data_IF_423632331716
#
_entry.id   IF_423632331716
#
_cell.length_a   1.000
_cell.length_b   1.000
_cell.length_c   1.000
_cell.angle_alpha   90.00
_cell.angle_beta   90.00
_cell.angle_gamma   90.00
#
_symmetry.space_group_name_H-M   'P 1'
#
loop_
_entity.id
_entity.type
_entity.pdbx_description
1 polymer ?
#
# COMPACT_ATOMS: atom_id res chain seq x y z
N UNK A 1 50.22 -59.95 -12.32
CA UNK A 1 51.00 -58.38 -12.58
C UNK A 1 49.21 -57.23 -12.98
N UNK A 2 49.05 -56.51 -11.75
CA UNK A 2 49.46 -55.89 -10.55
C UNK A 2 47.99 -55.45 -10.22
N UNK A 3 47.48 -55.70 -9.13
CA UNK A 3 47.35 -54.79 -7.98
C UNK A 3 46.45 -53.75 -7.93
N UNK A 4 44.91 -53.93 -7.33
CA UNK A 4 44.94 -53.47 -5.72
C UNK A 4 44.50 -51.95 -5.93
N UNK A 5 43.46 -51.30 -5.21
CA UNK A 5 43.26 -50.44 -4.67
C UNK A 5 43.89 -50.25 -3.39
N UNK A 6 43.31 -49.04 -2.35
CA UNK A 6 42.66 -47.42 -3.13
C UNK A 6 43.06 -46.36 -2.46
N UNK A 7 42.29 -45.59 -2.63
CA UNK A 7 42.38 -44.42 -1.21
C UNK A 7 41.27 -43.73 -0.93
N UNK A 8 40.77 -43.44 -0.14
CA UNK A 8 40.11 -42.12 0.55
C UNK A 8 40.22 -41.28 0.85
N UNK A 9 39.61 -39.78 0.60
CA UNK A 9 39.65 -38.83 1.53
C UNK A 9 38.64 -37.62 1.48
N UNK A 10 37.83 -38.04 2.92
CA UNK A 10 37.20 -36.52 2.91
C UNK A 10 36.98 -35.38 2.22
N UNK A 11 35.34 -34.79 2.42
CA UNK A 11 34.87 -33.65 2.20
C UNK A 11 35.69 -32.47 3.08
N UNK A 12 36.14 -31.25 2.39
CA UNK A 12 36.67 -30.03 2.66
C UNK A 12 35.17 -29.36 3.56
N UNK A 13 35.24 -29.65 4.96
CA UNK A 13 34.80 -28.88 6.24
C UNK A 13 35.81 -27.66 5.98
N UNK A 14 35.03 -26.22 5.89
CA UNK A 14 36.29 -25.15 6.67
C UNK A 14 35.55 -24.43 7.56
N UNK A 15 36.03 -24.43 8.80
CA UNK A 15 35.59 -23.76 9.82
C UNK A 15 34.90 -22.41 10.12
N UNK A 16 33.76 -22.96 11.07
CA UNK A 16 32.79 -20.96 11.30
C UNK A 16 34.16 -20.41 12.56
N UNK A 17 34.50 -18.60 11.73
CA UNK A 17 34.42 -17.47 12.75
C UNK A 17 34.02 -16.61 11.84
N UNK A 18 33.30 -15.61 12.82
CA UNK A 18 33.40 -14.16 12.83
C UNK A 18 32.16 -13.36 12.63
N UNK A 19 31.21 -12.78 13.54
CA UNK A 19 30.55 -11.67 13.79
C UNK A 19 31.48 -11.14 14.69
N UNK A 20 30.71 -9.94 15.12
CA UNK A 20 30.48 -8.97 14.70
C UNK A 20 31.22 -7.41 14.47
N UNK A 21 30.84 -6.68 13.32
CA UNK A 21 31.07 -5.24 13.46
C UNK A 21 30.79 -4.32 13.08
N UNK A 22 30.26 -2.96 13.46
CA UNK A 22 28.64 -2.18 13.30
C UNK A 22 29.38 -1.43 11.78
N UNK A 23 27.44 -0.92 12.15
CA UNK A 23 26.86 0.21 11.01
C UNK A 23 27.69 1.37 11.39
N UNK A 24 27.20 2.10 9.94
CA UNK A 24 26.28 3.66 10.25
C UNK A 24 24.83 3.07 9.49
N UNK A 25 23.92 3.35 10.34
CA UNK A 25 22.67 3.36 9.79
C UNK A 25 22.20 4.66 9.46
N UNK A 26 21.28 4.41 8.33
CA UNK A 26 20.59 5.33 7.39
C UNK A 26 20.11 4.87 6.24
N UNK A 27 19.09 4.31 6.07
CA UNK A 27 18.25 3.79 5.92
C UNK A 27 17.13 2.94 5.98
N UNK A 28 16.01 3.85 6.42
CA UNK A 28 15.13 2.98 6.91
C UNK A 28 14.15 2.28 5.77
N UNK A 29 14.29 0.83 5.50
CA UNK A 29 14.06 -0.36 4.99
C UNK A 29 12.54 -0.70 5.37
N UNK A 30 11.67 -0.61 4.63
CA UNK A 30 10.34 -0.96 5.27
C UNK A 30 10.30 -2.40 5.55
N UNK A 31 10.01 -2.86 7.04
CA UNK A 31 9.92 -4.80 7.36
C UNK A 31 9.05 -5.34 6.44
N UNK A 32 10.03 -6.74 5.60
CA UNK A 32 8.80 -7.47 4.75
C UNK A 32 7.93 -8.09 4.97
N UNK A 33 7.73 -8.28 6.76
CA UNK A 33 6.55 -9.09 7.27
C UNK A 33 5.52 -8.01 7.15
N UNK A 34 5.45 -7.06 7.20
CA UNK A 34 4.76 -5.83 7.28
C UNK A 34 3.41 -5.93 5.86
N UNK A 35 4.33 -6.20 4.82
CA UNK A 35 4.15 -6.00 3.51
C UNK A 35 2.80 -6.89 3.00
N UNK A 36 3.38 -8.43 3.53
CA UNK A 36 2.61 -9.28 3.43
C UNK A 36 1.01 -9.56 4.02
N UNK A 37 0.47 -8.36 4.91
CA UNK A 37 -0.83 -8.54 5.81
C UNK A 37 -1.70 -7.19 5.16
N UNK A 38 -0.91 -6.04 4.08
CA UNK A 38 -2.09 -5.06 3.60
C UNK A 38 -2.69 -5.80 2.54
N UNK A 39 -4.18 -5.98 3.28
CA UNK A 39 -5.01 -5.87 2.40
C UNK A 39 -4.96 -5.16 1.03
N UNK A 40 -5.12 -5.90 -0.57
CA UNK A 40 -5.14 -4.91 -1.56
C UNK A 40 -6.64 -4.43 -2.13
N UNK A 41 -6.91 -3.29 -2.98
CA UNK A 41 -8.40 -3.44 -3.47
C UNK A 41 -8.62 -4.84 -4.57
N UNK A 42 -9.44 -4.93 -4.69
CA UNK A 42 -9.98 -5.56 -6.06
C UNK A 42 -9.37 -5.46 -6.98
N UNK A 43 -9.23 -6.70 -7.98
CA UNK A 43 -8.21 -6.63 -9.20
C UNK A 43 -9.44 -5.53 -10.10
N UNK A 44 -10.88 -5.93 -9.97
CA UNK A 44 -11.79 -5.26 -10.61
C UNK A 44 -11.82 -3.29 -10.38
N UNK A 45 -11.81 -3.53 -9.35
CA UNK A 45 -11.37 -1.64 -8.49
C UNK A 45 -10.09 -0.96 -8.92
N UNK A 46 -8.93 -1.99 -8.91
CA UNK A 46 -7.91 -1.79 -9.76
C UNK A 46 -7.95 -0.95 -11.27
N UNK A 47 -8.69 -2.29 -11.93
CA UNK A 47 -8.55 -1.66 -13.27
C UNK A 47 -9.61 -0.67 -13.66
N UNK A 48 -10.35 -0.41 -12.65
CA UNK A 48 -11.43 0.59 -13.19
C UNK A 48 -10.55 1.85 -12.67
N UNK A 49 -9.52 1.92 -11.61
CA UNK A 49 -9.05 3.22 -11.33
C UNK A 49 -7.84 3.60 -12.57
N UNK A 50 -7.18 2.55 -13.16
CA UNK A 50 -6.10 2.57 -14.21
C UNK A 50 -7.05 3.01 -15.52
N UNK A 51 -8.52 2.62 -15.51
CA UNK A 51 -9.28 3.45 -16.84
C UNK A 51 -9.29 5.06 -16.63
N UNK A 52 -9.73 4.56 -15.19
CA UNK A 52 -10.23 6.66 -15.01
C UNK A 52 -8.84 7.24 -14.91
N UNK A 53 -7.65 6.39 -14.46
CA UNK A 53 -6.20 7.27 -14.60
C UNK A 53 -5.90 7.87 -16.15
N UNK A 54 -6.20 7.02 -16.80
CA UNK A 54 -5.81 7.25 -18.27
C UNK A 54 -6.61 8.19 -18.89
N UNK A 55 -7.82 7.96 -18.78
CA UNK A 55 -9.30 9.05 -19.17
C UNK A 55 -8.94 10.51 -18.71
N UNK A 56 -8.55 10.83 -17.58
CA UNK A 56 -8.86 11.73 -16.91
C UNK A 56 -7.25 12.52 -16.44
N UNK A 57 -6.03 11.92 -17.09
CA UNK A 57 -4.47 11.99 -16.70
C UNK A 57 -4.52 12.39 -15.57
N UNK A 58 -4.78 11.56 -14.28
CA UNK A 58 -4.62 11.41 -13.11
C UNK A 58 -3.90 10.53 -12.31
N UNK A 59 -2.83 11.01 -11.53
CA UNK A 59 -2.08 9.80 -10.75
C UNK A 59 -3.43 8.91 -9.71
N UNK A 60 -3.08 7.43 -9.45
CA UNK A 60 -4.07 7.23 -8.45
C UNK A 60 -3.13 7.22 -7.16
N UNK A 61 -3.69 8.00 -6.22
CA UNK A 61 -2.92 7.36 -4.92
C UNK A 61 -3.91 6.75 -3.60
N UNK A 62 -2.88 6.24 -3.11
CA UNK A 62 -2.99 4.74 -1.89
C UNK A 62 -3.11 5.49 -0.86
N UNK A 63 -2.43 6.54 -0.25
CA UNK A 63 -2.34 6.95 1.11
C UNK A 63 -3.53 6.84 2.14
N UNK A 64 -4.62 7.03 1.19
CA UNK A 64 -5.52 6.91 1.92
C UNK A 64 -6.32 5.51 2.18
N UNK A 65 -5.34 4.40 1.50
CA UNK A 65 -6.21 3.28 1.77
C UNK A 65 -6.13 2.43 2.95
N UNK A 66 -5.06 2.59 3.56
CA UNK A 66 -4.82 1.70 4.98
C UNK A 66 -6.01 2.22 5.90
N UNK A 67 -5.78 3.97 5.89
CA UNK A 67 -6.49 4.21 6.67
C UNK A 67 -8.04 4.80 6.55
N UNK A 68 -8.61 3.93 5.26
CA UNK A 68 -9.64 3.72 5.36
C UNK A 68 -10.42 2.39 5.66
N UNK A 69 -9.14 1.21 5.73
CA UNK A 69 -9.52 0.47 5.98
C UNK A 69 -9.43 0.09 8.01
N UNK A 70 -8.60 1.23 8.24
CA UNK A 70 -8.58 1.51 10.04
C UNK A 70 -10.00 1.89 10.44
N UNK A 71 -10.50 2.69 9.38
CA UNK A 71 -11.65 3.70 9.62
C UNK A 71 -10.82 5.09 10.55
N UNK A 72 -9.70 5.50 10.10
CA UNK A 72 -8.88 6.62 10.91
C UNK A 72 -9.51 7.60 9.74
N UNK A 73 -9.86 7.49 8.36
CA UNK A 73 -10.16 8.25 7.23
C UNK A 73 -11.95 8.22 7.79
N UNK A 74 -12.08 9.46 6.69
CA UNK A 74 -13.64 9.74 6.90
C UNK A 74 -13.96 10.37 5.66
N UNK A 75 -15.35 10.86 4.96
CA UNK A 75 -16.06 11.03 4.16
C UNK A 75 -16.64 12.33 4.56
N UNK A 76 -16.10 13.73 4.68
CA UNK A 76 -16.82 15.01 5.21
C UNK A 76 -17.43 15.78 3.97
N UNK A 77 -19.00 15.68 4.52
CA UNK A 77 -19.88 16.28 3.93
C UNK A 77 -20.18 17.54 4.04
N UNK A 78 -19.45 18.96 3.72
CA UNK A 78 -20.09 20.48 4.37
C UNK A 78 -21.69 20.88 3.69
N UNK A 79 -21.61 21.79 4.69
CA UNK A 79 -23.07 22.34 4.67
C UNK A 79 -23.38 22.49 3.39
N UNK A 80 -22.61 22.90 2.14
CA UNK A 80 -22.91 23.16 1.07
C UNK A 80 -23.05 21.89 0.05
N UNK A 81 -23.10 20.45 0.53
CA UNK A 81 -22.84 19.41 0.12
C UNK A 81 -22.15 19.18 -0.62
N UNK A 82 -20.82 19.33 -0.52
CA UNK A 82 -19.27 18.99 -1.49
C UNK A 82 -18.92 17.78 -0.32
N UNK A 83 -18.35 17.02 -0.53
CA UNK A 83 -17.34 15.92 -0.34
C UNK A 83 -16.27 16.44 -0.08
N UNK A 84 -15.30 15.97 1.03
CA UNK A 84 -13.76 15.59 1.23
C UNK A 84 -13.84 14.32 1.78
N UNK A 85 -12.38 13.86 0.94
CA UNK A 85 -11.73 12.82 2.00
C UNK A 85 -11.20 13.88 3.09
N UNK A 86 -11.46 13.26 4.71
CA UNK A 86 -10.66 13.59 5.98
C UNK A 86 -9.60 12.67 6.39
N UNK A 87 -8.70 12.49 6.96
CA UNK A 87 -7.50 11.87 7.46
C UNK A 87 -7.72 12.17 8.93
N UNK A 88 -7.59 13.30 9.22
CA UNK A 88 -7.18 14.54 9.98
C UNK A 88 -7.78 15.53 9.75
N UNK A 89 -7.97 16.35 11.11
CA UNK A 89 -8.39 17.77 10.39
C UNK A 89 -7.57 19.04 10.29
N UNK A 90 -5.86 18.39 9.85
CA UNK A 90 -5.11 19.31 9.08
C UNK A 90 -4.97 18.50 7.66
N UNK A 91 -5.24 17.34 7.86
CA UNK A 91 -5.12 16.65 6.18
C UNK A 91 -6.06 15.85 5.72
N UNK A 92 -6.59 16.59 4.47
CA UNK A 92 -7.69 16.52 4.09
C UNK A 92 -6.90 16.77 2.22
N UNK A 93 -8.62 16.38 1.56
CA UNK A 93 -8.84 16.49 0.07
C UNK A 93 -9.05 17.50 -0.54
N UNK A 94 -9.19 17.65 -2.02
CA UNK A 94 -10.39 18.50 -2.19
C UNK A 94 -11.49 18.77 -2.53
N UNK A 95 -12.18 19.23 -2.81
CA UNK A 95 -13.48 18.56 -2.78
C UNK A 95 -13.55 17.50 -3.79
N UNK A 96 -14.55 16.37 -4.00
CA UNK A 96 -14.29 15.29 -4.43
C UNK A 96 -15.75 15.96 -5.51
N UNK A 97 -14.97 15.62 -7.00
CA UNK A 97 -15.22 15.73 -8.17
C UNK A 97 -16.56 14.86 -8.61
N UNK A 98 -15.80 13.70 -8.67
CA UNK A 98 -16.61 11.96 -9.18
C UNK A 98 -16.58 11.12 -7.80
N UNK A 99 -17.82 10.37 -7.33
CA UNK A 99 -17.25 9.28 -6.93
C UNK A 99 -18.10 8.00 -7.15
N UNK A 100 -17.29 7.03 -7.68
CA UNK A 100 -17.65 5.94 -8.07
C UNK A 100 -17.91 4.57 -6.89
N UNK A 101 -18.72 3.86 -6.88
CA UNK A 101 -18.49 2.18 -5.77
C UNK A 101 -18.33 1.50 -7.06
N UNK A 102 -17.36 0.98 -6.32
CA UNK A 102 -16.72 -0.62 -7.32
C UNK A 102 -16.64 -1.92 -6.52
N UNK A 103 -17.29 -2.41 -6.12
CA UNK A 103 -17.51 -3.71 -5.45
C UNK A 103 -17.53 -3.29 -3.85
N UNK A 104 -16.92 -3.66 -3.25
CA UNK A 104 -16.15 -3.13 -1.82
C UNK A 104 -15.51 -2.44 -1.50
N UNK A 105 -15.04 -1.12 -2.88
CA UNK A 105 -14.31 -0.07 -2.77
C UNK A 105 -15.13 1.68 -3.45
N UNK A 106 -14.67 2.42 -2.67
CA UNK A 106 -14.89 3.35 -3.69
C UNK A 106 -13.99 4.32 -4.28
N UNK A 107 -14.48 4.39 -5.82
CA UNK A 107 -12.96 5.33 -6.26
C UNK A 107 -13.72 6.38 -6.32
N UNK A 108 -12.46 7.52 -5.64
CA UNK A 108 -12.94 8.92 -5.34
C UNK A 108 -12.26 9.70 -6.09
N UNK A 109 -12.60 11.05 -7.19
CA UNK A 109 -11.94 11.63 -8.01
C UNK A 109 -11.97 12.94 -7.67
N UNK A 110 -10.77 13.71 -7.29
CA UNK A 110 -10.93 15.29 -6.96
C UNK A 110 -10.37 15.67 -7.82
N UNK A 111 -9.91 17.01 -8.21
CA UNK A 111 -9.01 18.01 -9.10
C UNK A 111 -7.79 17.70 -9.84
N UNK A 112 -7.24 16.71 -9.06
CA UNK A 112 -5.85 16.26 -9.16
C UNK A 112 -5.26 14.91 -9.27
N UNK A 113 -6.37 14.34 -8.41
CA UNK A 113 -6.07 13.05 -8.00
C UNK A 113 -7.09 11.97 -7.98
N UNK A 114 -6.87 10.66 -8.06
CA UNK A 114 -7.84 9.24 -8.02
C UNK A 114 -7.42 8.83 -6.65
N UNK A 115 -8.23 8.51 -5.72
CA UNK A 115 -8.10 7.76 -4.66
C UNK A 115 -9.03 6.49 -4.62
N UNK A 116 -8.43 5.21 -3.93
CA UNK A 116 -9.08 4.01 -3.70
C UNK A 116 -9.24 3.75 -2.01
N UNK A 117 -10.67 3.54 -1.41
CA UNK A 117 -11.37 3.66 -0.08
C UNK A 117 -12.03 2.79 -0.12
N UNK A 118 -11.26 1.77 0.86
CA UNK A 118 -12.73 0.81 1.33
C UNK A 118 -14.50 1.45 1.46
N UNK A 119 -15.13 0.47 0.97
CA UNK A 119 -16.50 1.33 1.07
C UNK A 119 -17.03 0.92 2.76
N UNK A 120 -16.64 0.65 3.73
CA UNK A 120 -16.47 0.57 5.03
C UNK A 120 -16.10 1.92 5.68
N UNK A 121 -15.75 2.66 4.90
CA UNK A 121 -15.50 3.96 4.99
C UNK A 121 -16.32 4.93 5.86
N UNK A 122 -16.23 5.53 7.07
CA UNK A 122 -17.77 6.69 7.55
C UNK A 122 -17.80 7.87 6.74
N UNK A 123 -19.16 7.85 6.82
CA UNK A 123 -19.20 9.39 6.49
C UNK A 123 -19.86 10.51 7.44
N UNK A 124 -19.21 11.60 7.52
CA UNK A 124 -20.10 12.30 8.46
C UNK A 124 -19.77 14.06 7.83
N UNK A 125 -20.82 14.89 8.55
CA UNK A 125 -21.08 15.99 8.13
C UNK A 125 -20.23 16.72 8.80
N UNK A 126 -19.68 17.91 8.49
CA UNK A 126 -18.82 18.80 8.61
C UNK A 126 -19.22 20.31 8.63
N UNK A 127 -19.19 20.80 9.83
CA UNK A 127 -19.88 22.91 9.97
C UNK A 127 -18.39 23.04 9.59
#
# INVERSE_FOLDING_TARGET
MSSFEPESKAPLNRPETAKPSTQPQNASTPNASAISNIRLPSDLTSQHASKLAIVEDKPIMLDYWVSSLEKKALIGVRENGEKLLVKSAEEYTSPISKFYKSATEYIIITENSIYIVSSDIQTRKIT
#
